data_IF_096560491099
#
_entry.id   IF_096560491099
#
_cell.length_a   1.000
_cell.length_b   1.000
_cell.length_c   1.000
_cell.angle_alpha   90.00
_cell.angle_beta   90.00
_cell.angle_gamma   90.00
#
_symmetry.space_group_name_H-M   'P 1'
#
loop_
_entity.id
_entity.type
_entity.pdbx_description
1 polymer ?
#
# COMPACT_ATOMS: atom_id res chain seq x y z
N UNK A 1 9.03 11.48 20.46
CA UNK A 1 8.62 10.39 19.76
C UNK A 1 8.38 9.69 18.41
N UNK A 2 9.04 8.30 18.21
CA UNK A 2 9.04 7.77 17.48
C UNK A 2 7.80 7.40 16.73
N UNK A 3 7.36 8.12 15.62
CA UNK A 3 6.22 8.01 14.51
C UNK A 3 6.52 6.38 14.08
N UNK A 4 5.73 5.83 14.27
CA UNK A 4 5.34 4.51 13.47
C UNK A 4 5.05 4.45 11.88
N UNK A 5 6.30 4.12 11.03
CA UNK A 5 6.13 3.76 9.51
C UNK A 5 6.04 3.00 9.50
N UNK A 6 5.19 2.55 8.02
CA UNK A 6 4.47 1.20 7.98
C UNK A 6 5.28 0.90 6.01
N UNK A 7 6.29 0.06 6.07
CA UNK A 7 6.52 -0.30 4.59
C UNK A 7 5.92 -0.83 3.97
N UNK A 8 4.90 -0.74 3.11
CA UNK A 8 4.24 -1.15 1.89
C UNK A 8 4.78 -1.76 0.71
N UNK A 9 4.99 -2.91 0.33
CA UNK A 9 5.58 -3.57 -0.94
C UNK A 9 4.34 -3.75 -1.59
N UNK A 10 4.40 -3.89 -3.01
CA UNK A 10 3.33 -4.42 -4.18
C UNK A 10 3.98 -5.62 -4.21
N UNK A 11 3.50 -6.52 -4.01
CA UNK A 11 3.63 -7.78 -4.92
C UNK A 11 2.53 -8.58 -5.23
N UNK A 12 1.64 -7.88 -5.89
CA UNK A 12 0.86 -8.43 -7.07
C UNK A 12 0.50 -7.59 -7.92
N UNK A 13 0.76 -7.69 -9.57
CA UNK A 13 0.59 -6.67 -9.62
C UNK A 13 -1.33 -6.67 -10.04
N UNK A 14 -2.01 -5.10 -9.68
CA UNK A 14 -2.95 -4.52 -10.06
C UNK A 14 -3.23 -4.73 -11.29
N UNK A 15 -2.81 -4.98 -12.54
CA UNK A 15 -3.50 -5.63 -13.58
C UNK A 15 -4.95 -6.28 -13.42
N UNK A 16 -5.76 -6.49 -14.24
CA UNK A 16 -7.01 -6.95 -13.93
C UNK A 16 -7.76 -7.03 -12.58
N UNK A 17 -7.43 -5.79 -11.93
CA UNK A 17 -8.03 -5.44 -10.63
C UNK A 17 -8.83 -4.60 -10.80
N UNK A 18 -10.09 -3.89 -10.23
CA UNK A 18 -10.93 -2.99 -10.10
C UNK A 18 -10.51 -1.69 -10.21
N UNK A 19 -10.58 -0.80 -10.70
CA UNK A 19 -9.91 0.93 -10.90
C UNK A 19 -10.09 1.69 -9.57
N UNK A 20 -10.84 1.08 -8.52
CA UNK A 20 -11.05 1.55 -7.20
C UNK A 20 -9.65 1.28 -6.97
N UNK A 21 -9.26 -0.30 -6.77
CA UNK A 21 -8.19 -0.82 -6.19
C UNK A 21 -6.34 -0.27 -7.21
N UNK A 22 -6.54 -0.01 -8.39
CA UNK A 22 -5.77 0.33 -9.34
C UNK A 22 -5.49 1.97 -8.73
N UNK A 23 -6.61 2.54 -8.44
CA UNK A 23 -6.34 4.33 -7.63
C UNK A 23 -6.02 4.09 -6.20
N UNK A 24 -6.21 3.19 -5.48
CA UNK A 24 -5.87 2.98 -3.91
C UNK A 24 -4.05 2.78 -4.21
N UNK A 25 -3.78 1.67 -5.34
CA UNK A 25 -2.84 1.80 -5.45
C UNK A 25 -1.99 2.86 -5.70
N UNK A 26 -2.34 3.12 -6.59
CA UNK A 26 -1.48 4.51 -6.75
C UNK A 26 -1.43 6.02 -6.21
N UNK A 27 -2.38 5.82 -5.27
CA UNK A 27 -2.61 6.74 -3.93
C UNK A 27 -1.27 6.49 -3.10
N UNK A 28 -1.21 5.04 -2.76
CA UNK A 28 -0.25 4.69 -1.83
C UNK A 28 0.95 5.24 -2.76
N UNK A 29 1.49 5.46 -3.47
CA UNK A 29 2.66 5.65 -4.47
C UNK A 29 3.56 4.28 -5.21
N UNK A 30 2.26 3.01 -5.14
CA UNK A 30 3.26 2.10 -5.64
C UNK A 30 2.77 2.02 -6.93
N UNK A 31 3.99 1.86 -8.18
CA UNK A 31 3.38 1.62 -9.70
C UNK A 31 3.96 0.73 -10.24
N UNK A 32 4.74 -0.44 -9.30
CA UNK A 32 5.87 -1.18 -9.97
C UNK A 32 5.60 -2.36 -8.81
N UNK A 33 5.36 -3.55 -9.06
CA UNK A 33 5.59 -5.03 -8.76
C UNK A 33 6.88 -4.66 -8.34
N UNK A 34 6.96 -5.98 -6.84
CA UNK A 34 8.26 -5.57 -5.91
C UNK A 34 8.72 -3.85 -5.32
N UNK A 35 8.25 -2.86 -6.11
CA UNK A 35 8.27 -1.42 -4.96
C UNK A 35 7.60 -1.45 -3.64
N UNK A 36 8.64 -1.03 -3.12
CA UNK A 36 8.43 -0.44 -1.33
C UNK A 36 8.33 0.77 -1.39
N UNK A 37 7.25 1.26 -0.28
CA UNK A 37 7.30 2.40 -0.02
C UNK A 37 6.92 2.86 2.06
N UNK A 38 7.35 3.94 1.98
CA UNK A 38 6.85 3.95 3.52
C UNK A 38 5.55 5.10 3.52
N UNK A 39 4.86 4.36 4.41
CA UNK A 39 3.37 5.60 4.84
C UNK A 39 3.43 5.74 6.96
N UNK A 40 3.22 6.93 6.99
CA UNK A 40 2.69 7.27 8.17
C UNK A 40 1.50 5.87 8.76
N UNK A 41 1.71 5.17 9.72
CA UNK A 41 0.83 4.61 10.45
C UNK A 41 -0.50 5.53 10.95
N UNK A 42 -1.45 5.94 9.66
CA UNK A 42 -2.25 6.32 10.01
C UNK A 42 -3.87 5.77 9.80
N UNK A 43 -4.93 6.39 10.15
CA UNK A 43 -5.94 5.48 10.19
C UNK A 43 -6.67 5.32 8.15
N UNK A 44 -5.79 6.67 7.96
CA UNK A 44 -6.06 6.63 6.59
C UNK A 44 -5.33 5.72 5.22
N UNK A 45 -3.97 5.52 5.54
CA UNK A 45 -3.11 4.89 4.88
C UNK A 45 -4.11 3.18 5.59
N UNK A 46 -4.12 3.20 6.81
CA UNK A 46 -4.71 1.86 7.43
C UNK A 46 -5.77 1.25 6.45
N UNK A 47 -6.90 1.79 5.91
CA UNK A 47 -8.03 2.00 5.45
C UNK A 47 -7.54 1.50 3.92
N UNK A 48 -6.67 2.37 3.36
CA UNK A 48 -6.37 2.28 1.83
C UNK A 48 -5.57 1.03 1.63
N UNK A 49 -4.89 0.29 2.97
CA UNK A 49 -3.98 -0.59 2.93
C UNK A 49 -5.02 -1.56 2.85
N UNK A 50 -5.96 -1.83 3.73
CA UNK A 50 -6.86 -2.66 4.07
C UNK A 50 -7.56 -3.36 2.30
N UNK A 51 -7.65 -2.10 1.88
CA UNK A 51 -8.74 -2.07 0.33
C UNK A 51 -7.66 -2.60 -0.50
N UNK A 52 -6.89 -3.00 -0.68
CA UNK A 52 -5.96 -3.54 -1.40
C UNK A 52 -4.73 -4.44 -0.83
N UNK A 53 -4.87 -5.45 0.17
CA UNK A 53 -4.22 -6.46 1.09
C UNK A 53 -3.56 -7.49 0.32
N UNK A 54 -4.81 -7.80 -0.58
CA UNK A 54 -3.72 -9.14 -0.93
C UNK A 54 -3.14 -8.81 -2.12
N UNK A 55 -3.24 -7.52 -2.41
CA UNK A 55 -1.88 -6.55 -3.23
C UNK A 55 -0.72 -6.48 -3.00
N UNK A 56 -0.07 -5.95 -1.63
CA UNK A 56 0.74 -5.37 -1.08
C UNK A 56 1.00 -6.40 0.17
N UNK A 57 1.90 -6.21 0.86
CA UNK A 57 2.61 -6.35 1.91
C UNK A 57 2.95 -5.42 2.67
N UNK A 58 2.54 -5.36 3.99
CA UNK A 58 2.90 -4.36 4.78
C UNK A 58 3.83 -4.87 6.37
N UNK A 59 5.46 -4.17 6.11
CA UNK A 59 5.65 -4.43 7.12
C UNK A 59 5.75 -3.31 8.28
N UNK A 60 6.03 -3.55 9.43
CA UNK A 60 5.86 -2.36 10.48
C UNK A 60 7.23 -2.38 10.72
N UNK A 61 7.89 -1.20 11.41
CA UNK A 61 8.99 -0.86 11.98
C UNK A 61 8.60 -0.50 13.06
#
# INVERSE_FOLDING_TARGET
MAEKKLKVTLVRSAIGYSERQKKTVRALGLRRLGQTVEHQDTAVIRGMIHKVSHLVKVDKE
#
